data_IF_416772975883
#
_entry.id   IF_416772975883
#
_cell.length_a   1.000
_cell.length_b   1.000
_cell.length_c   1.000
_cell.angle_alpha   90.00
_cell.angle_beta   90.00
_cell.angle_gamma   90.00
#
_symmetry.space_group_name_H-M   'P 1'
#
loop_
_entity.id
_entity.type
_entity.pdbx_description
1 polymer ?
#
# COMPACT_ATOMS: atom_id res chain seq x y z
N UNK A 1 2.50 6.64 1.56
CA UNK A 1 1.32 6.86 0.78
C UNK A 1 1.08 5.49 -0.32
N UNK A 2 2.15 5.64 -1.21
CA UNK A 2 1.79 4.15 -2.46
C UNK A 2 1.84 2.99 -1.78
N UNK A 3 2.29 2.62 -0.39
CA UNK A 3 2.91 1.71 0.33
C UNK A 3 1.56 1.13 1.36
N UNK A 4 0.56 2.23 1.86
CA UNK A 4 -0.72 1.92 2.08
C UNK A 4 -2.00 1.29 1.17
N UNK A 5 -1.63 2.13 -0.13
CA UNK A 5 -2.72 1.86 -1.29
C UNK A 5 -2.10 0.09 -1.78
N UNK A 6 -0.78 -0.18 -1.94
CA UNK A 6 -0.36 -1.78 -2.35
C UNK A 6 -0.39 -2.59 -1.23
N UNK A 7 -0.35 -1.99 0.24
CA UNK A 7 -0.88 -2.69 1.35
C UNK A 7 -2.50 -2.92 1.48
N UNK A 8 -3.21 -2.13 1.05
CA UNK A 8 -4.63 -2.74 1.15
C UNK A 8 -4.92 -3.40 -0.35
N UNK A 9 -4.59 -3.19 -1.03
CA UNK A 9 -4.62 -4.09 -2.35
C UNK A 9 -4.15 -4.71 -2.56
N UNK A 10 -3.07 -5.34 -1.77
CA UNK A 10 -2.38 -6.72 -1.63
C UNK A 10 -3.70 -7.36 -0.56
N UNK A 11 -4.05 -6.84 0.62
CA UNK A 11 -5.03 -7.37 1.44
C UNK A 11 -6.28 -8.10 0.90
N UNK A 12 -7.13 -6.61 -0.13
CA UNK A 12 -8.02 -7.07 -1.04
C UNK A 12 -7.97 -8.16 -2.08
N UNK A 13 -6.71 -8.26 -2.63
CA UNK A 13 -6.31 -9.96 -3.40
C UNK A 13 -6.21 -10.96 -2.76
N UNK A 14 -5.95 -10.98 -1.67
CA UNK A 14 -6.23 -11.77 -0.81
C UNK A 14 -6.85 -12.77 -0.30
N UNK A 15 -8.02 -11.60 0.06
CA UNK A 15 -9.39 -11.90 0.58
C UNK A 15 -9.90 -12.38 -0.71
N UNK A 16 -9.81 -12.00 -2.02
CA UNK A 16 -10.28 -12.18 -3.27
C UNK A 16 -9.78 -13.97 -3.29
N UNK A 17 -8.51 -13.77 -3.57
CA UNK A 17 -8.45 -15.64 -3.93
C UNK A 17 -9.08 -16.16 -2.84
N UNK A 18 -9.45 -16.01 -1.38
CA UNK A 18 -9.70 -17.05 -0.40
C UNK A 18 -11.49 -17.47 -0.54
N UNK A 19 -12.13 -16.42 -1.06
CA UNK A 19 -13.27 -16.53 -1.26
C UNK A 19 -13.15 -17.12 -2.59
N UNK A 20 -12.42 -17.33 -3.31
CA UNK A 20 -12.78 -18.11 -4.86
C UNK A 20 -11.68 -19.63 -4.40
N UNK A 21 -11.07 -19.99 -3.64
CA UNK A 21 -10.72 -21.28 -2.79
C UNK A 21 -11.88 -22.17 -2.62
N UNK A 22 -12.70 -21.48 -2.17
CA UNK A 22 -13.96 -22.29 -1.34
C UNK A 22 -15.14 -22.80 -2.22
N UNK A 23 -15.19 -22.15 -3.73
CA UNK A 23 -15.84 -22.69 -4.97
C UNK A 23 -14.82 -24.02 -5.93
N UNK A 24 -14.49 -25.06 -5.33
CA UNK A 24 -13.96 -25.86 -6.49
C UNK A 24 -14.99 -27.32 -6.82
N UNK A 25 -16.02 -26.76 -7.78
CA UNK A 25 -16.56 -27.59 -8.63
C UNK A 25 -17.45 -26.90 -9.71
N UNK A 26 -16.67 -26.45 -10.34
CA UNK A 26 -16.76 -26.12 -12.19
C UNK A 26 -15.51 -25.63 -12.23
N UNK A 27 -14.33 -26.22 -13.26
CA UNK A 27 -14.24 -25.77 -14.81
C UNK A 27 -14.60 -24.70 -15.28
N UNK A 28 -15.15 -23.73 -14.46
CA UNK A 28 -15.56 -22.78 -15.36
C UNK A 28 -14.76 -21.37 -15.39
N UNK A 29 -13.74 -21.34 -16.42
CA UNK A 29 -12.71 -20.47 -16.56
C UNK A 29 -13.43 -19.43 -16.44
N UNK A 30 -12.35 -18.38 -16.51
CA UNK A 30 -13.12 -16.96 -15.59
C UNK A 30 -14.03 -16.48 -17.13
N UNK A 31 -15.40 -16.75 -17.15
CA UNK A 31 -16.11 -16.18 -18.17
C UNK A 31 -15.76 -14.47 -18.55
N UNK A 32 -15.30 -14.21 -19.17
CA UNK A 32 -15.23 -12.93 -19.92
C UNK A 32 -16.69 -12.20 -19.84
N UNK A 33 -17.47 -11.89 -18.82
CA UNK A 33 -18.55 -11.09 -19.23
C UNK A 33 -17.51 -10.11 -19.45
N UNK A 34 -16.87 -9.39 -20.50
CA UNK A 34 -16.21 -8.52 -20.28
C UNK A 34 -16.15 -7.34 -19.86
N UNK A 35 -15.99 -6.53 -18.87
CA UNK A 35 -15.71 -5.58 -18.11
C UNK A 35 -15.48 -4.48 -19.46
N UNK A 36 -16.66 -3.86 -19.55
CA UNK A 36 -16.29 -2.32 -20.65
C UNK A 36 -15.31 -1.31 -19.54
N UNK A 37 -14.14 -1.77 -20.35
CA UNK A 37 -13.34 -0.81 -19.27
C UNK A 37 -13.29 0.48 -20.07
N UNK A 38 -13.68 1.20 -21.07
CA UNK A 38 -14.25 2.64 -21.35
C UNK A 38 -15.12 3.09 -20.20
N UNK A 39 -15.93 2.64 -20.28
CA UNK A 39 -17.34 2.60 -19.93
C UNK A 39 -17.38 2.14 -18.22
N UNK A 40 -16.36 1.59 -17.92
CA UNK A 40 -16.00 1.93 -16.51
C UNK A 40 -14.83 2.76 -16.03
N UNK A 41 -14.17 3.02 -16.90
CA UNK A 41 -13.30 4.21 -17.00
C UNK A 41 -13.94 6.02 -16.74
N UNK A 42 -15.41 5.46 -17.74
CA UNK A 42 -15.92 6.66 -18.17
C UNK A 42 -16.95 7.30 -16.32
N UNK A 43 -17.44 5.83 -15.85
CA UNK A 43 -18.47 6.52 -14.82
C UNK A 43 -17.68 6.39 -13.29
N UNK A 44 -15.94 5.85 -13.25
CA UNK A 44 -15.11 6.21 -12.01
C UNK A 44 -14.88 7.77 -12.42
N UNK A 45 -14.59 8.16 -13.56
CA UNK A 45 -13.95 9.56 -13.59
C UNK A 45 -15.39 10.67 -13.64
N UNK A 46 -16.76 10.32 -13.58
CA UNK A 46 -17.94 11.42 -13.54
C UNK A 46 -18.51 11.10 -12.06
N UNK A 47 -18.40 9.88 -11.44
CA UNK A 47 -18.88 9.73 -10.49
C UNK A 47 -17.91 9.90 -9.09
N UNK A 48 -16.66 9.38 -9.54
CA UNK A 48 -15.84 9.15 -8.04
C UNK A 48 -14.66 9.85 -7.93
N UNK A 49 -14.44 10.52 -9.67
CA UNK A 49 -13.47 11.47 -9.36
C UNK A 49 -13.94 13.03 -9.32
N UNK A 50 -14.85 13.11 -9.85
CA UNK A 50 -15.98 14.71 -9.58
C UNK A 50 -15.72 15.11 -8.18
N UNK A 51 -16.27 13.95 -7.42
CA UNK A 51 -16.37 14.26 -5.91
C UNK A 51 -15.07 13.87 -5.37
N UNK A 52 -14.57 13.65 -5.60
CA UNK A 52 -12.73 13.31 -4.83
C UNK A 52 -12.10 14.85 -5.24
N UNK A 53 -12.52 15.30 -6.71
CA UNK A 53 -12.01 16.84 -6.55
C UNK A 53 -12.37 18.05 -5.86
N UNK A 54 -13.91 17.69 -5.88
CA UNK A 54 -15.02 18.65 -4.63
C UNK A 54 -14.07 18.92 -3.15
N UNK A 55 -13.69 17.16 -2.95
CA UNK A 55 -13.42 17.39 -1.63
C UNK A 55 -12.04 17.72 -1.43
N UNK A 56 -11.26 17.53 -2.78
CA UNK A 56 -9.81 18.05 -2.64
C UNK A 56 -9.61 19.35 -2.30
N UNK A 57 -10.73 20.13 -3.30
CA UNK A 57 -10.51 21.43 -3.42
C UNK A 57 -10.95 22.06 -2.01
N UNK A 58 -12.32 21.64 -1.42
CA UNK A 58 -12.32 21.97 0.18
C UNK A 58 -11.12 22.46 1.25
N UNK A 59 -10.60 21.05 0.86
CA UNK A 59 -9.75 20.85 1.83
C UNK A 59 -8.07 21.75 1.52
N UNK A 60 -7.91 22.44 0.61
CA UNK A 60 -7.19 23.69 0.13
C UNK A 60 -6.01 22.80 0.14
N UNK A 61 -5.03 23.11 -0.86
CA UNK A 61 -3.90 22.77 -1.67
C UNK A 61 -2.87 22.51 -0.39
N UNK A 62 -2.86 23.35 0.53
CA UNK A 62 -1.62 23.75 1.97
C UNK A 62 -2.08 22.46 2.83
N UNK A 63 -3.00 21.92 2.71
CA UNK A 63 -3.11 20.34 3.41
C UNK A 63 -3.65 19.12 2.78
N UNK A 64 -3.00 18.85 1.07
CA UNK A 64 -2.83 17.65 0.68
C UNK A 64 -2.20 16.83 1.01
N UNK A 65 -0.78 17.24 1.54
CA UNK A 65 0.19 16.40 1.88
C UNK A 65 -0.19 15.70 3.63
N UNK A 66 -1.67 16.05 3.89
CA UNK A 66 -1.97 15.89 5.39
C UNK A 66 -2.43 14.09 5.26
N UNK A 67 -2.00 13.08 5.90
CA UNK A 67 -2.40 12.36 5.48
C UNK A 67 -3.53 12.35 6.63
N UNK A 68 -3.87 12.33 7.75
CA UNK A 68 -4.94 12.34 8.44
C UNK A 68 -6.16 12.91 7.94
N UNK A 69 -6.01 13.76 7.20
CA UNK A 69 -6.58 14.90 6.70
C UNK A 69 -7.59 14.15 4.93
N UNK A 70 -6.45 13.88 4.68
CA UNK A 70 -6.72 13.42 3.06
C UNK A 70 -7.20 11.79 3.17
N UNK A 71 -6.78 10.74 4.05
CA UNK A 71 -6.94 9.48 4.39
C UNK A 71 -8.57 9.22 4.31
N UNK A 72 -9.62 10.07 4.95
CA UNK A 72 -11.18 9.81 4.37
C UNK A 72 -11.52 10.06 3.09
N UNK A 73 -11.47 10.96 2.65
CA UNK A 73 -11.32 11.01 1.01
C UNK A 73 -10.93 10.27 0.11
N UNK A 74 -10.03 10.33 0.18
CA UNK A 74 -9.24 8.99 -0.55
C UNK A 74 -9.99 7.40 -0.44
N UNK A 75 -10.31 7.06 1.19
CA UNK A 75 -11.03 5.97 1.72
C UNK A 75 -12.34 6.03 0.64
N UNK A 76 -13.21 6.97 0.63
CA UNK A 76 -14.45 7.37 -0.09
C UNK A 76 -14.22 7.18 -1.50
N UNK A 77 -13.31 7.81 -2.30
CA UNK A 77 -12.54 7.41 -3.87
C UNK A 77 -12.61 6.27 -3.76
N UNK A 78 -11.85 5.22 -3.23
CA UNK A 78 -11.65 4.35 -3.29
C UNK A 78 -12.63 3.25 -3.66
N UNK A 79 -13.57 3.74 -1.76
CA UNK A 79 -14.50 2.40 -1.86
C UNK A 79 -15.72 2.80 -2.91
N UNK A 80 -15.67 4.35 -4.14
CA UNK A 80 -16.68 4.17 -5.09
C UNK A 80 -16.26 3.52 -6.23
N UNK A 81 -14.94 2.98 -6.24
CA UNK A 81 -14.39 3.26 -7.71
C UNK A 81 -14.63 0.74 -7.31
N UNK A 82 -14.16 0.71 -5.80
CA UNK A 82 -14.90 -0.92 -5.60
C UNK A 82 -16.17 -0.95 -6.10
N UNK A 83 -16.88 -0.22 -5.57
CA UNK A 83 -18.99 -0.34 -5.71
C UNK A 83 -18.79 0.10 -7.01
N UNK A 84 -18.44 0.37 -8.20
CA UNK A 84 -18.61 0.84 -9.27
C UNK A 84 -18.11 -0.40 -10.38
N UNK A 85 -17.29 -0.83 -9.70
CA UNK A 85 -16.47 -2.62 -10.37
C UNK A 85 -17.58 -3.32 -10.17
N UNK A 86 -17.96 -3.41 -8.56
CA UNK A 86 -18.61 -5.01 -8.12
C UNK A 86 -20.31 -4.70 -9.07
N UNK A 87 -20.77 -3.59 -9.84
CA UNK A 87 -22.17 -3.25 -10.15
C UNK A 87 -21.88 -3.42 -11.62
N UNK A 88 -20.63 -3.07 -12.33
CA UNK A 88 -20.71 -3.63 -13.82
C UNK A 88 -19.70 -4.99 -13.77
N UNK A 89 -19.74 -5.77 -12.87
CA UNK A 89 -19.08 -7.55 -12.60
C UNK A 89 -17.57 -7.10 -13.11
N UNK A 90 -16.78 -6.02 -12.90
CA UNK A 90 -15.45 -5.75 -12.82
C UNK A 90 -14.45 -6.27 -11.97
N UNK A 91 -13.56 -7.01 -12.37
CA UNK A 91 -12.61 -7.22 -11.55
C UNK A 91 -11.81 -5.96 -10.53
N UNK A 92 -11.97 -5.65 -9.27
CA UNK A 92 -11.16 -4.87 -8.92
C UNK A 92 -9.95 -5.19 -7.67
N UNK A 93 -8.67 -5.06 -7.98
CA UNK A 93 -8.32 -3.78 -8.81
C UNK A 93 -7.88 -4.34 -10.24
N UNK A 94 -7.77 -3.64 -11.15
CA UNK A 94 -7.80 -3.99 -12.45
C UNK A 94 -6.70 -2.56 -13.12
N UNK A 95 -5.74 -2.60 -13.64
CA UNK A 95 -4.67 -1.70 -14.68
C UNK A 95 -5.07 -0.17 -14.82
N UNK A 96 -6.60 -1.00 -15.06
CA UNK A 96 -7.26 0.87 -15.45
C UNK A 96 -7.58 2.10 -14.16
N UNK A 97 -7.87 1.11 -12.78
CA UNK A 97 -7.83 1.49 -11.98
C UNK A 97 -6.25 2.21 -11.12
N UNK A 98 -5.65 1.56 -11.29
CA UNK A 98 -4.06 1.51 -10.88
C UNK A 98 -3.55 2.45 -11.64
N UNK A 99 -3.48 3.12 -13.03
CA UNK A 99 -3.45 4.46 -13.76
C UNK A 99 -4.06 5.24 -13.44
N UNK A 100 -5.12 5.44 -12.82
CA UNK A 100 -6.15 6.31 -12.71
C UNK A 100 -5.98 6.97 -10.95
N UNK A 101 -5.44 5.64 -10.17
CA UNK A 101 -4.58 6.25 -8.90
C UNK A 101 -3.20 6.91 -8.85
N UNK A 102 -2.58 6.40 -10.04
CA UNK A 102 -1.59 7.07 -10.64
C UNK A 102 -1.64 7.96 -10.83
N UNK A 103 -2.58 9.13 -11.50
CA UNK A 103 -2.46 9.93 -12.17
C UNK A 103 -3.11 11.23 -10.95
N UNK A 104 -3.96 10.79 -10.00
CA UNK A 104 -4.34 11.06 -8.56
C UNK A 104 -3.37 11.51 -7.94
N UNK A 105 -2.44 10.89 -7.92
CA UNK A 105 -0.95 11.06 -7.05
C UNK A 105 0.18 11.55 -7.67
N UNK A 106 0.12 12.16 -9.07
CA UNK A 106 1.00 12.71 -9.34
C UNK A 106 0.20 13.72 -9.88
N UNK A 107 -1.09 14.34 -9.71
CA UNK A 107 -1.72 15.24 -9.54
C UNK A 107 -1.32 16.23 -8.49
N UNK A 108 -2.35 15.75 -7.59
CA UNK A 108 -2.47 16.14 -6.21
C UNK A 108 -1.16 16.24 -5.29
N UNK A 109 -0.34 14.74 -5.31
CA UNK A 109 0.29 14.68 -4.41
C UNK A 109 1.98 14.16 -4.78
N UNK A 110 2.23 14.78 -6.30
CA UNK A 110 3.50 14.98 -6.60
C UNK A 110 4.26 15.73 -5.56
N UNK A 111 4.42 16.95 -5.22
CA UNK A 111 4.76 17.42 -4.05
C UNK A 111 4.96 16.95 -2.80
N UNK A 112 4.38 15.96 -2.66
CA UNK A 112 3.99 15.48 -1.21
C UNK A 112 5.18 14.34 -0.63
N UNK A 113 5.62 13.60 -1.15
CA UNK A 113 6.95 12.74 -1.17
C UNK A 113 7.68 13.36 -0.28
N UNK A 114 8.88 14.58 -0.77
CA UNK A 114 9.36 15.31 -0.09
C UNK A 114 8.58 15.80 1.58
N UNK A 115 7.58 15.92 1.70
CA UNK A 115 7.22 16.06 2.69
C UNK A 115 7.13 15.02 3.41
N UNK A 116 6.32 14.02 3.36
CA UNK A 116 5.98 12.53 3.55
C UNK A 116 7.69 11.81 4.29
N UNK A 117 8.82 12.40 3.50
CA UNK A 117 10.09 12.04 4.01
C UNK A 117 10.55 12.50 5.74
N UNK A 118 9.92 13.92 5.38
CA UNK A 118 9.97 14.96 6.74
C UNK A 118 9.38 14.30 7.31
N UNK A 119 8.33 13.53 7.64
CA UNK A 119 7.74 12.91 8.51
C UNK A 119 7.90 11.54 8.83
N UNK A 120 9.01 11.27 9.81
CA UNK A 120 9.69 10.33 10.65
C UNK A 120 10.38 8.91 10.36
N UNK A 121 11.63 9.26 9.41
CA UNK A 121 12.54 8.42 9.88
C UNK A 121 13.27 9.35 11.14
N UNK A 122 13.17 8.93 12.51
CA UNK A 122 13.63 9.05 13.43
C UNK A 122 15.18 9.57 13.22
N UNK A 123 15.64 10.89 13.68
CA UNK A 123 17.00 11.29 13.18
C UNK A 123 18.17 10.47 13.41
N UNK A 124 18.74 10.10 12.72
CA UNK A 124 19.71 9.19 12.34
C UNK A 124 21.05 8.99 13.70
N UNK A 125 20.62 9.75 14.46
CA UNK A 125 20.77 10.05 16.23
C UNK A 125 20.01 8.60 16.89
N UNK A 126 18.58 8.65 16.68
CA UNK A 126 18.37 7.18 17.44
C UNK A 126 18.38 5.25 16.66
N UNK A 127 18.53 5.86 15.74
CA UNK A 127 18.88 4.48 14.65
C UNK A 127 20.04 3.76 14.72
N UNK A 128 20.57 4.59 14.78
CA UNK A 128 22.07 4.21 14.63
C UNK A 128 22.49 3.48 15.98
N UNK A 129 22.28 3.90 17.02
CA UNK A 129 22.51 3.22 18.60
C UNK A 129 22.14 2.20 18.54
N UNK A 130 20.83 2.18 18.11
CA UNK A 130 20.04 1.01 18.00
C UNK A 130 20.98 -0.30 17.24
N UNK A 131 20.95 -0.08 15.90
CA UNK A 131 21.55 -1.01 15.38
C UNK A 131 23.29 -0.82 15.88
N UNK A 132 23.51 -0.36 16.10
CA UNK A 132 25.13 -0.28 16.77
C UNK A 132 25.05 -1.46 17.51
N UNK A 133 23.73 -1.48 19.07
CA UNK A 133 23.98 -1.98 20.14
C UNK A 133 23.65 -3.54 19.51
N UNK A 134 22.94 -3.47 18.43
CA UNK A 134 22.48 -4.96 17.95
C UNK A 134 23.98 -5.53 17.51
N UNK A 135 24.67 -4.81 16.95
CA UNK A 135 25.85 -5.01 16.16
C UNK A 135 26.91 -5.69 17.19
N UNK A 136 26.95 -4.56 18.62
CA UNK A 136 27.94 -4.82 19.59
C UNK A 136 27.63 -6.38 20.32
N UNK A 137 26.50 -6.60 20.84
CA UNK A 137 25.75 -7.32 21.13
C UNK A 137 25.57 -9.21 20.21
N UNK A 138 25.76 -8.65 18.81
CA UNK A 138 26.53 -10.35 17.91
C UNK A 138 27.98 -10.33 18.29
N UNK A 139 28.27 -9.63 17.73
CA UNK A 139 30.22 -9.35 18.46
C UNK A 139 30.67 -9.68 19.75
N UNK A 140 30.19 -9.38 20.60
CA UNK A 140 30.62 -10.09 21.98
C UNK A 140 30.29 -11.49 21.94
N UNK A 141 28.57 -11.93 21.67
CA UNK A 141 28.45 -13.75 21.46
C UNK A 141 29.46 -14.21 20.62
N UNK A 142 29.82 -13.49 19.33
CA UNK A 142 30.54 -14.64 18.53
C UNK A 142 31.79 -14.77 19.35
N UNK A 143 32.49 -13.37 19.86
CA UNK A 143 33.70 -13.88 20.24
C UNK A 143 33.89 -14.33 22.10
N UNK A 144 32.71 -14.76 22.41
CA UNK A 144 32.63 -15.50 23.81
C UNK A 144 32.11 -17.29 23.11
N UNK A 145 31.94 -16.91 22.54
CA UNK A 145 31.66 -18.46 21.67
C UNK A 145 33.23 -19.31 20.74
N UNK A 146 33.55 -18.27 20.49
CA UNK A 146 35.04 -18.54 19.78
C UNK A 146 35.81 -18.94 21.44
N UNK A 147 35.74 -17.74 22.15
CA UNK A 147 36.92 -18.28 23.36
C UNK A 147 36.14 -19.32 24.16
N UNK A 148 35.18 -19.93 24.27
CA UNK A 148 34.53 -20.75 24.85
C UNK A 148 34.89 -22.42 23.73
N UNK A 149 35.09 -21.78 22.57
CA UNK A 149 35.27 -22.94 21.87
C UNK A 149 36.85 -23.45 21.59
N UNK A 150 37.70 -22.18 22.04
CA UNK A 150 39.25 -22.52 21.84
C UNK A 150 39.56 -23.06 23.38
N UNK A 151 38.56 -22.87 24.64
CA UNK A 151 38.95 -23.57 25.71
C UNK A 151 38.21 -25.06 26.07
N UNK A 152 37.51 -25.18 25.22
CA UNK A 152 36.97 -26.91 25.35
C UNK A 152 38.01 -27.48 24.71
N UNK A 153 38.72 -27.24 23.52
CA UNK A 153 39.17 -27.86 22.76
C UNK A 153 40.82 -27.58 23.62
N UNK A 154 41.49 -27.17 24.12
CA UNK A 154 42.61 -27.31 25.28
C UNK A 154 42.16 -27.99 26.63
N UNK A 155 40.85 -28.36 26.75
CA UNK A 155 40.46 -29.16 27.56
C UNK A 155 40.44 -31.06 27.24
N UNK A 156 40.17 -31.31 25.81
CA UNK A 156 40.38 -32.41 25.44
C UNK A 156 41.66 -32.93 24.80
#
# INVERSE_FOLDING_TARGET
MVIFYQSWSRNIKKKKHLYDWTLSAAHVGPSECGCDSRLYQKVINDLCFNRFEEEMVRLDSGRWCSWPETMEIYGGLTNCTCQVALRMDCFWPNRLVDNFFMKIHNTYFHHCALTGRLLHEPSIGILAPFIGVSVLIALLMTAVVVWRSKRTEGML
#
